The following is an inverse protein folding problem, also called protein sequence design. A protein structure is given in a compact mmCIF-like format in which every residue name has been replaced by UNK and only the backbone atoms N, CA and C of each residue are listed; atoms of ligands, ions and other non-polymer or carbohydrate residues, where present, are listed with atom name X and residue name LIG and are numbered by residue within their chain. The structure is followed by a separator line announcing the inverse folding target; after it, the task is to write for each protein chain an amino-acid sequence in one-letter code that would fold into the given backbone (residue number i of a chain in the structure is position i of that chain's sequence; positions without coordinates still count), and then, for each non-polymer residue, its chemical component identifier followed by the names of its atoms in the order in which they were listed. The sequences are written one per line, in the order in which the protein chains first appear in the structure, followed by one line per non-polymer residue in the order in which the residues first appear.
data_IF_442927465799
#
_entry.id   IF_442927465799
#
_cell.length_a   1.000
_cell.length_b   1.000
_cell.length_c   1.000
_cell.angle_alpha   90.00
_cell.angle_beta   90.00
_cell.angle_gamma   90.00
#
_symmetry.space_group_name_H-M   'P 1'
#
loop_
_entity.id
_entity.type
_entity.pdbx_description
1 polymer ?
#
# COMPACT_ATOMS: atom_id res chain seq x y z
N UNK A 1 -6.10 -55.67 -13.57
CA UNK A 1 -7.30 -55.57 -14.31
C UNK A 1 -8.11 -54.20 -13.57
N UNK A 2 -8.42 -53.52 -14.57
CA UNK A 2 -9.51 -52.46 -13.72
C UNK A 2 -8.95 -50.85 -14.40
N UNK A 3 -9.14 -50.55 -15.75
CA UNK A 3 -9.05 -49.52 -16.14
C UNK A 3 -10.34 -49.27 -16.27
N UNK A 4 -11.40 -48.41 -16.20
CA UNK A 4 -11.14 -46.62 -17.11
C UNK A 4 -11.31 -45.35 -16.60
N UNK A 5 -11.42 -44.13 -17.17
CA UNK A 5 -12.42 -43.07 -17.02
C UNK A 5 -12.25 -41.94 -16.56
N UNK A 6 -11.33 -41.37 -17.77
CA UNK A 6 -11.34 -39.90 -17.15
C UNK A 6 -10.66 -39.28 -18.42
N UNK A 7 -11.77 -38.85 -19.11
CA UNK A 7 -12.02 -38.40 -20.80
C UNK A 7 -10.64 -36.77 -20.47
N UNK A 8 -9.95 -36.25 -21.11
CA UNK A 8 -9.34 -34.64 -20.90
C UNK A 8 -10.52 -33.93 -21.79
N UNK A 9 -10.50 -32.60 -20.83
CA UNK A 9 -11.18 -31.66 -21.98
C UNK A 9 -10.44 -30.96 -22.73
N UNK A 10 -10.95 -30.73 -24.22
CA UNK A 10 -10.35 -30.27 -25.01
C UNK A 10 -10.03 -28.79 -25.33
N UNK A 11 -8.84 -28.04 -25.64
CA UNK A 11 -8.40 -27.39 -26.11
C UNK A 11 -9.76 -26.40 -27.18
N UNK A 12 -10.54 -25.35 -26.87
CA UNK A 12 -10.75 -24.88 -27.80
C UNK A 12 -10.24 -23.33 -28.22
N UNK A 13 -9.63 -23.70 -29.14
CA UNK A 13 -8.90 -22.03 -29.60
C UNK A 13 -9.83 -21.63 -30.81
N UNK A 14 -9.90 -20.16 -30.31
CA UNK A 14 -11.23 -19.44 -31.05
C UNK A 14 -10.83 -17.80 -30.34
N UNK A 15 -10.38 -16.99 -30.49
CA UNK A 15 -10.11 -15.94 -30.33
C UNK A 15 -9.34 -15.19 -31.41
N UNK A 16 -10.11 -14.05 -32.27
CA UNK A 16 -9.15 -14.05 -33.51
C UNK A 16 -8.07 -12.71 -33.41
N UNK A 17 -6.98 -12.84 -34.55
CA UNK A 17 -5.63 -12.51 -34.60
C UNK A 17 -5.55 -11.10 -35.37
N UNK A 18 -6.10 -10.23 -34.16
CA UNK A 18 -5.67 -8.50 -34.84
C UNK A 18 -4.45 -8.12 -34.40
N UNK A 19 -3.87 -9.08 -35.22
CA UNK A 19 -2.16 -8.41 -35.65
C UNK A 19 -2.08 -6.92 -35.88
N UNK A 20 -1.48 -5.53 -35.23
CA UNK A 20 -1.25 -4.80 -35.78
C UNK A 20 -0.22 -4.83 -37.04
N UNK A 21 -0.60 -4.15 -38.22
CA UNK A 21 0.26 -3.79 -39.31
C UNK A 21 1.53 -3.37 -38.73
N UNK A 22 2.63 -3.79 -39.35
CA UNK A 22 3.96 -3.21 -39.42
C UNK A 22 4.09 -1.79 -39.36
N UNK A 23 4.74 -1.09 -39.21
CA UNK A 23 5.70 0.14 -39.40
C UNK A 23 6.57 0.09 -40.51
N UNK A 24 5.93 0.51 -41.77
CA UNK A 24 6.67 0.69 -43.29
C UNK A 24 7.53 1.55 -43.02
N UNK A 25 8.78 1.89 -42.48
CA UNK A 25 9.80 2.78 -42.59
C UNK A 25 9.83 3.54 -43.64
N UNK A 26 9.39 4.27 -44.45
CA UNK A 26 9.54 4.54 -46.48
C UNK A 26 11.01 5.40 -46.56
N UNK A 27 11.84 4.70 -46.51
CA UNK A 27 13.00 5.32 -47.34
C UNK A 27 12.79 6.78 -48.51
N UNK A 28 13.08 7.09 -48.40
CA UNK A 28 13.71 8.48 -49.73
C UNK A 28 13.96 7.92 -50.73
N UNK A 29 13.02 8.22 -51.56
CA UNK A 29 13.73 8.07 -53.26
C UNK A 29 13.34 9.43 -53.95
N UNK A 30 14.77 10.00 -54.54
CA UNK A 30 14.61 11.25 -54.85
C UNK A 30 14.03 11.11 -56.27
N UNK A 31 13.79 12.55 -56.56
CA UNK A 31 12.89 12.83 -57.88
C UNK A 31 11.34 12.87 -58.18
N UNK A 32 10.78 13.88 -57.71
CA UNK A 32 10.09 14.51 -58.13
C UNK A 32 9.85 15.75 -57.11
N UNK A 33 9.31 17.17 -57.60
CA UNK A 33 9.26 17.70 -57.01
C UNK A 33 8.43 18.51 -55.97
N UNK A 34 8.25 18.64 -54.63
CA UNK A 34 6.56 18.84 -54.07
C UNK A 34 5.76 20.32 -54.95
N UNK A 35 4.58 20.08 -54.83
CA UNK A 35 4.05 21.41 -54.87
C UNK A 35 4.43 22.38 -54.26
N UNK A 36 4.39 23.76 -54.65
CA UNK A 36 5.00 24.73 -53.61
C UNK A 36 3.86 25.02 -52.49
N UNK A 37 4.17 25.09 -51.73
CA UNK A 37 3.74 25.65 -49.83
C UNK A 37 3.02 26.76 -50.72
N UNK A 38 1.62 26.79 -50.11
CA UNK A 38 0.89 28.09 -50.10
C UNK A 38 1.45 28.93 -49.25
N UNK A 39 1.99 30.25 -49.72
CA UNK A 39 2.55 30.73 -48.42
C UNK A 39 1.03 31.31 -47.79
N UNK A 40 1.33 31.05 -46.60
CA UNK A 40 0.42 31.85 -45.22
C UNK A 40 0.06 32.93 -45.67
N UNK A 41 -1.22 33.96 -46.85
CA UNK A 41 -1.24 35.06 -45.89
C UNK A 41 -1.98 35.37 -44.87
N UNK A 42 -1.95 36.39 -44.13
CA UNK A 42 -2.11 36.85 -42.67
C UNK A 42 -3.91 36.37 -42.43
N UNK A 43 -4.77 36.28 -43.31
CA UNK A 43 -6.01 36.61 -43.10
C UNK A 43 -7.23 35.69 -44.31
N UNK A 44 -7.12 34.41 -43.40
CA UNK A 44 -7.56 33.17 -44.33
C UNK A 44 -8.84 33.27 -44.55
N UNK A 45 -8.96 33.85 -45.73
CA UNK A 45 -10.20 33.79 -46.49
C UNK A 45 -9.61 32.53 -47.99
N UNK A 46 -10.34 31.69 -47.54
CA UNK A 46 -10.33 30.91 -48.73
C UNK A 46 -11.06 31.48 -50.06
N UNK A 47 -10.96 31.36 -51.40
CA UNK A 47 -11.59 31.61 -52.52
C UNK A 47 -11.34 29.84 -53.09
N UNK A 48 -12.60 29.59 -53.22
CA UNK A 48 -13.37 28.64 -53.91
C UNK A 48 -13.62 29.21 -55.31
N UNK A 49 -12.82 28.79 -56.24
CA UNK A 49 -13.30 29.23 -57.83
C UNK A 49 -14.36 27.70 -58.39
N UNK A 50 -15.77 28.31 -58.45
CA UNK A 50 -16.58 27.47 -59.00
C UNK A 50 -16.41 28.27 -60.27
N UNK A 51 -15.93 27.13 -61.41
CA UNK A 51 -16.71 27.72 -62.97
C UNK A 51 -18.04 26.76 -63.06
N UNK A 52 -19.05 27.65 -63.43
CA UNK A 52 -19.64 27.17 -63.94
C UNK A 52 -21.51 27.01 -63.69
N UNK A 53 -21.70 28.08 -62.69
CA UNK A 53 -23.01 28.18 -62.21
C UNK A 53 -23.65 29.65 -62.83
N UNK A 54 -24.72 29.37 -64.01
CA UNK A 54 -25.43 30.52 -64.15
C UNK A 54 -26.55 30.20 -63.33
N UNK A 55 -26.33 31.33 -62.33
CA UNK A 55 -27.40 31.53 -61.41
C UNK A 55 -28.01 32.96 -61.88
N UNK A 56 -29.01 33.41 -62.29
CA UNK A 56 -29.55 34.62 -62.82
C UNK A 56 -29.66 35.25 -61.13
N UNK A 57 -29.11 35.18 -60.07
CA UNK A 57 -29.42 36.09 -59.19
C UNK A 57 -28.12 37.33 -58.85
N UNK A 58 -28.65 38.78 -58.78
CA UNK A 58 -28.01 39.83 -59.19
C UNK A 58 -26.81 39.61 -57.84
N UNK A 59 -25.63 39.42 -58.05
CA UNK A 59 -24.05 39.89 -57.24
C UNK A 59 -24.69 41.04 -55.84
N UNK A 60 -24.22 40.61 -55.13
CA UNK A 60 -24.09 41.55 -54.01
C UNK A 60 -23.64 42.62 -54.01
N UNK A 61 -23.96 44.00 -54.88
CA UNK A 61 -23.20 45.19 -54.96
C UNK A 61 -23.13 45.74 -53.52
N UNK A 62 -22.31 46.08 -53.23
CA UNK A 62 -22.52 46.77 -51.77
C UNK A 62 -22.48 47.83 -51.95
N UNK A 63 -23.79 48.68 -51.29
CA UNK A 63 -24.16 50.04 -51.62
C UNK A 63 -23.40 51.46 -51.10
N UNK A 64 -22.42 52.07 -51.98
CA UNK A 64 -22.00 53.05 -51.71
C UNK A 64 -22.47 53.51 -50.82
N UNK A 65 -21.95 54.72 -49.64
CA UNK A 65 -22.15 55.17 -48.22
C UNK A 65 -23.44 56.40 -48.55
N UNK A 66 -23.57 57.20 -50.16
CA UNK A 66 -24.76 57.84 -50.46
C UNK A 66 -26.16 56.99 -50.43
N UNK A 67 -25.96 55.75 -50.86
CA UNK A 67 -27.00 54.84 -51.13
C UNK A 67 -27.74 54.46 -49.98
N UNK A 68 -26.73 53.98 -48.98
CA UNK A 68 -26.63 53.35 -47.98
C UNK A 68 -27.53 54.27 -47.13
N UNK A 69 -27.00 55.46 -46.58
CA UNK A 69 -27.19 56.51 -45.86
C UNK A 69 -29.22 56.95 -46.19
N UNK A 70 -29.67 56.64 -47.56
CA UNK A 70 -31.19 56.92 -47.46
C UNK A 70 -31.77 55.82 -47.02
N UNK A 71 -31.56 54.69 -47.42
CA UNK A 71 -32.23 53.40 -46.36
C UNK A 71 -31.54 53.07 -44.92
N UNK A 72 -30.86 53.99 -44.40
CA UNK A 72 -30.24 53.59 -43.17
C UNK A 72 -30.72 54.70 -42.01
N UNK A 73 -31.38 55.50 -42.98
CA UNK A 73 -32.37 56.63 -42.19
C UNK A 73 -33.85 56.67 -42.26
N UNK A 74 -33.82 54.96 -43.06
CA UNK A 74 -35.72 55.08 -42.77
C UNK A 74 -35.78 54.91 -41.09
N UNK A 75 -36.94 55.36 -40.62
CA UNK A 75 -37.48 55.03 -39.13
C UNK A 75 -37.78 53.81 -39.00
N UNK A 76 -37.84 52.57 -39.89
CA UNK A 76 -37.72 51.42 -39.51
C UNK A 76 -36.56 50.79 -38.95
N UNK A 77 -35.52 51.12 -39.79
CA UNK A 77 -34.41 50.57 -39.93
C UNK A 77 -33.77 51.50 -38.47
N UNK A 78 -33.66 52.58 -37.95
CA UNK A 78 -33.10 53.21 -36.99
C UNK A 78 -33.91 52.98 -35.81
N UNK A 79 -35.20 52.23 -35.59
CA UNK A 79 -36.32 51.70 -34.30
C UNK A 79 -35.74 50.58 -34.09
N UNK A 80 -35.72 49.65 -35.27
CA UNK A 80 -35.32 48.24 -35.38
C UNK A 80 -33.67 48.48 -34.90
N UNK A 81 -32.31 49.18 -34.98
CA UNK A 81 -31.05 49.25 -34.46
C UNK A 81 -31.12 49.24 -32.83
N UNK A 82 -32.01 50.60 -32.62
CA UNK A 82 -31.85 50.83 -31.19
C UNK A 82 -32.98 50.01 -30.32
N UNK A 83 -33.66 49.22 -31.08
CA UNK A 83 -33.99 47.93 -30.23
C UNK A 83 -33.27 46.84 -30.20
N UNK A 84 -32.63 46.50 -31.19
CA UNK A 84 -31.16 45.63 -30.97
C UNK A 84 -30.24 46.03 -29.99
N UNK A 85 -29.67 47.52 -29.72
CA UNK A 85 -28.58 48.33 -29.60
C UNK A 85 -29.21 47.85 -27.57
N UNK A 86 -30.68 48.12 -27.68
CA UNK A 86 -31.31 47.97 -26.33
C UNK A 86 -30.98 46.64 -25.61
N UNK A 87 -32.12 45.31 -26.50
CA UNK A 87 -31.89 44.42 -25.86
C UNK A 87 -30.10 43.70 -26.12
N UNK A 88 -29.48 44.06 -26.90
CA UNK A 88 -27.96 43.42 -26.68
C UNK A 88 -27.29 44.06 -24.73
N UNK A 89 -27.78 45.09 -24.96
CA UNK A 89 -27.02 45.66 -23.50
C UNK A 89 -28.14 44.76 -22.40
N UNK A 90 -29.08 44.58 -22.20
CA UNK A 90 -30.47 44.17 -21.43
C UNK A 90 -29.85 42.40 -21.38
N UNK A 91 -29.68 42.01 -22.47
CA UNK A 91 -28.86 40.17 -22.08
C UNK A 91 -27.41 40.36 -21.35
N UNK A 92 -26.94 41.26 -21.84
CA UNK A 92 -25.27 41.67 -21.50
C UNK A 92 -25.71 42.06 -19.67
N UNK A 93 -26.05 42.18 -19.60
CA UNK A 93 -26.74 43.32 -17.89
C UNK A 93 -27.33 41.65 -17.38
N UNK A 94 -27.85 40.82 -17.67
CA UNK A 94 -28.87 39.89 -17.50
C UNK A 94 -27.71 38.52 -17.41
N UNK A 95 -26.93 38.82 -18.68
CA UNK A 95 -26.01 37.60 -18.04
C UNK A 95 -24.66 37.52 -16.95
N UNK A 96 -24.66 39.10 -16.92
CA UNK A 96 -23.68 39.30 -15.87
C UNK A 96 -24.34 39.43 -14.12
N UNK A 97 -25.95 39.69 -13.99
CA UNK A 97 -26.86 39.21 -13.04
C UNK A 97 -26.37 37.91 -12.09
N UNK A 98 -26.63 36.83 -13.44
CA UNK A 98 -26.83 35.37 -13.44
C UNK A 98 -25.37 34.76 -13.24
N UNK A 99 -24.20 35.54 -13.59
CA UNK A 99 -22.88 35.10 -13.16
C UNK A 99 -22.78 35.49 -11.87
N UNK A 100 -23.10 36.78 -11.43
CA UNK A 100 -22.96 36.87 -10.58
C UNK A 100 -23.94 36.32 -9.63
N UNK A 101 -25.08 35.95 -9.54
CA UNK A 101 -26.08 34.90 -8.81
C UNK A 101 -25.07 33.57 -8.33
N UNK A 102 -24.68 33.08 -9.40
CA UNK A 102 -24.58 31.02 -9.40
C UNK A 102 -22.72 31.32 -8.37
N UNK A 103 -22.12 32.57 -8.28
CA UNK A 103 -20.96 33.02 -7.63
C UNK A 103 -21.42 33.01 -6.22
N UNK A 104 -22.16 33.82 -5.75
CA UNK A 104 -22.84 34.20 -4.45
C UNK A 104 -23.70 32.61 -4.01
N UNK A 105 -24.53 32.15 -4.62
CA UNK A 105 -25.64 31.59 -4.13
C UNK A 105 -25.38 30.11 -4.84
N UNK A 106 -23.97 30.00 -4.94
CA UNK A 106 -23.72 28.27 -5.79
C UNK A 106 -22.94 28.31 -4.42
N UNK A 107 -23.78 26.81 -3.93
CA UNK A 107 -22.88 26.13 -2.84
C UNK A 107 -21.07 26.09 -3.08
N UNK A 108 -21.03 26.36 -1.93
CA UNK A 108 -19.27 26.39 -1.59
C UNK A 108 -19.17 24.88 -1.60
N UNK A 109 -18.20 24.42 -2.94
CA UNK A 109 -17.87 23.14 -2.31
C UNK A 109 -17.57 22.66 -1.07
N UNK A 110 -17.80 21.63 -0.18
CA UNK A 110 -17.47 20.97 1.02
C UNK A 110 -15.93 21.29 1.02
N UNK A 111 -15.45 21.83 2.31
CA UNK A 111 -13.49 21.80 2.00
C UNK A 111 -13.38 20.22 1.90
N UNK A 112 -12.39 19.68 0.89
CA UNK A 112 -11.97 18.35 0.33
C UNK A 112 -11.64 17.96 1.72
N UNK A 113 -11.87 17.30 2.86
CA UNK A 113 -11.23 16.86 4.08
C UNK A 113 -9.80 16.54 3.82
N UNK A 114 -8.62 17.34 4.32
CA UNK A 114 -7.08 16.23 3.95
C UNK A 114 -7.69 15.08 4.94
N UNK A 115 -7.47 14.45 4.42
CA UNK A 115 -7.59 12.98 4.72
C UNK A 115 -5.73 12.84 5.02
N UNK A 116 -5.33 11.99 5.83
CA UNK A 116 -4.24 11.57 6.29
C UNK A 116 -3.73 10.62 5.41
N UNK A 117 -2.35 10.24 4.61
CA UNK A 117 -1.97 9.49 3.38
C UNK A 117 -2.49 8.30 4.20
N UNK A 118 -2.89 7.37 5.53
CA UNK A 118 -3.10 6.15 5.66
C UNK A 118 -4.61 6.10 5.31
N UNK A 119 -5.54 7.18 5.17
CA UNK A 119 -6.71 7.34 4.66
C UNK A 119 -7.62 7.12 3.41
N UNK A 120 -6.03 7.24 2.58
CA UNK A 120 -6.79 7.69 1.23
C UNK A 120 -5.60 6.76 0.19
N UNK A 121 -4.70 6.13 0.83
CA UNK A 121 -3.76 5.44 -0.26
C UNK A 121 -3.97 3.98 -0.28
N UNK A 122 -3.96 3.49 -1.05
CA UNK A 122 -3.60 2.18 -1.43
C UNK A 122 -2.74 1.32 -0.43
N UNK A 123 -3.05 0.68 -0.21
CA UNK A 123 -2.11 -0.16 0.44
C UNK A 123 -1.73 -1.70 -0.22
N UNK A 124 -0.46 -2.09 -0.43
CA UNK A 124 -0.14 -3.20 -1.30
C UNK A 124 1.23 -3.83 -0.49
N UNK A 125 0.33 -5.20 -0.22
CA UNK A 125 1.66 -5.96 0.36
C UNK A 125 2.40 -6.84 0.08
N UNK A 126 3.27 -6.53 -0.05
CA UNK A 126 4.40 -7.63 -0.72
C UNK A 126 5.26 -8.44 0.41
N UNK A 127 5.72 -9.52 0.03
CA UNK A 127 5.75 -10.73 -0.01
C UNK A 127 7.58 -10.93 -0.40
N UNK A 128 8.43 -10.22 0.51
CA UNK A 128 9.86 -10.02 -0.43
C UNK A 128 10.10 -11.19 -1.25
N UNK A 129 10.32 -12.47 -0.76
CA UNK A 129 10.96 -13.68 -1.21
C UNK A 129 10.12 -13.96 -2.56
N UNK A 130 8.68 -13.49 -2.95
CA UNK A 130 8.74 -14.47 -4.10
C UNK A 130 7.78 -13.12 -5.30
N UNK A 131 8.42 -11.62 -4.69
CA UNK A 131 8.44 -10.72 -5.58
C UNK A 131 8.98 -10.35 -6.89
N UNK A 132 10.08 -9.80 -7.21
CA UNK A 132 11.30 -9.99 -7.79
C UNK A 132 12.50 -10.32 -7.37
N UNK A 133 12.89 -11.06 -7.88
CA UNK A 133 14.62 -11.20 -7.84
C UNK A 133 15.38 -10.96 -8.96
N UNK A 134 16.50 -9.82 -8.45
CA UNK A 134 17.27 -9.11 -9.20
C UNK A 134 19.01 -9.61 -9.05
N UNK A 135 19.42 -10.13 -8.18
CA UNK A 135 20.41 -11.20 -7.63
C UNK A 135 20.37 -12.18 -8.65
N UNK A 136 19.24 -12.62 -9.56
CA UNK A 136 19.22 -14.06 -10.24
C UNK A 136 19.57 -15.55 -9.45
N UNK A 137 19.45 -15.57 -8.21
CA UNK A 137 19.60 -16.24 -7.27
C UNK A 137 18.21 -17.57 -7.21
N UNK A 138 17.18 -16.95 -7.43
CA UNK A 138 15.72 -17.28 -7.15
C UNK A 138 14.65 -17.11 -6.49
N UNK A 139 15.59 -16.34 -5.88
CA UNK A 139 14.62 -15.56 -4.38
C UNK A 139 14.50 -13.76 -4.94
N UNK A 140 13.12 -13.55 -4.34
CA UNK A 140 12.72 -11.80 -4.34
C UNK A 140 13.67 -11.38 -3.45
N UNK A 141 14.02 -10.28 -3.71
CA UNK A 141 15.01 -9.72 -2.82
C UNK A 141 14.86 -8.03 -3.08
N UNK A 142 15.33 -6.83 -1.76
CA UNK A 142 15.20 -5.68 -2.06
C UNK A 142 15.10 -4.62 -2.85
N UNK A 143 16.13 -5.30 -3.36
CA UNK A 143 16.48 -4.26 -5.19
C UNK A 143 15.77 -4.86 -5.66
N UNK A 144 15.24 -6.15 -6.16
CA UNK A 144 14.01 -6.44 -6.82
C UNK A 144 12.78 -5.61 -7.07
N UNK A 145 12.98 -5.49 -5.12
CA UNK A 145 11.08 -4.76 -5.56
C UNK A 145 11.80 -3.12 -5.31
N UNK A 146 12.63 -2.50 -5.39
CA UNK A 146 13.16 -1.23 -5.92
C UNK A 146 12.64 -1.07 -7.05
N UNK A 147 13.23 -1.89 -8.35
CA UNK A 147 13.00 -1.77 -9.85
C UNK A 147 11.49 -1.58 -10.15
N UNK A 148 10.85 -2.00 -9.40
CA UNK A 148 9.25 -2.49 -9.41
C UNK A 148 8.45 -0.78 -9.18
N UNK A 149 9.26 -0.12 -8.49
CA UNK A 149 8.33 0.40 -7.68
C UNK A 149 7.50 1.67 -8.48
N UNK A 150 8.46 2.12 -9.65
CA UNK A 150 7.77 2.80 -10.82
C UNK A 150 6.41 1.84 -11.53
N UNK A 151 6.35 0.59 -11.30
CA UNK A 151 4.85 -0.13 -11.69
C UNK A 151 4.13 0.15 -10.75
N UNK A 152 4.26 -0.11 -9.62
CA UNK A 152 3.74 -0.30 -8.57
C UNK A 152 2.57 1.26 -8.06
N UNK A 153 3.68 2.49 -8.42
CA UNK A 153 3.09 3.67 -8.71
C UNK A 153 2.14 3.66 -9.68
N UNK A 154 2.17 3.02 -10.43
CA UNK A 154 1.20 3.29 -11.90
C UNK A 154 0.14 2.37 -11.48
N UNK A 155 -0.35 1.35 -10.76
CA UNK A 155 -0.89 0.59 -10.54
C UNK A 155 -1.78 1.81 -9.66
N UNK A 156 -1.24 2.93 -9.02
CA UNK A 156 -1.84 3.27 -8.31
C UNK A 156 -1.54 3.22 -6.85
N UNK A 157 -0.53 2.49 -6.18
CA UNK A 157 -0.41 2.33 -5.06
C UNK A 157 0.66 3.58 -4.27
N UNK A 158 0.17 3.72 -3.27
CA UNK A 158 0.67 4.70 -2.39
C UNK A 158 1.35 4.48 -0.97
N UNK A 159 0.89 2.96 -0.80
CA UNK A 159 1.87 2.62 0.57
C UNK A 159 2.50 1.08 0.12
N UNK A 160 3.64 0.66 0.68
CA UNK A 160 3.80 -0.53 0.63
C UNK A 160 3.83 -1.28 1.95
N UNK A 161 3.34 -2.39 2.35
CA UNK A 161 3.12 -3.15 3.66
C UNK A 161 4.39 -4.50 3.23
N UNK A 162 5.40 -4.32 3.32
CA UNK A 162 6.60 -5.42 3.54
C UNK A 162 6.13 -6.41 4.74
N UNK A 163 6.18 -7.65 4.47
CA UNK A 163 6.51 -9.15 5.30
C UNK A 163 7.89 -8.98 5.83
N UNK A 164 8.08 -9.67 6.81
CA UNK A 164 9.12 -9.48 7.20
C UNK A 164 10.67 -9.67 6.31
N UNK A 165 11.46 -8.50 6.71
CA UNK A 165 12.98 -8.77 5.86
C UNK A 165 13.79 -9.02 7.23
N UNK A 166 13.53 -9.26 8.16
CA UNK A 166 14.80 -9.21 9.39
C UNK A 166 15.49 -10.68 9.22
N UNK A 167 16.59 -10.54 9.72
CA UNK A 167 17.46 -11.24 9.58
C UNK A 167 16.21 -12.43 10.25
N UNK A 168 16.72 -14.01 9.77
CA UNK A 168 15.84 -14.78 10.27
C UNK A 168 16.69 -16.34 9.71
N UNK A 169 16.41 -16.78 9.87
CA UNK A 169 16.67 -18.79 10.16
C UNK A 169 15.52 -19.47 8.83
N UNK A 170 14.49 -18.66 8.67
CA UNK A 170 13.23 -18.85 7.87
C UNK A 170 12.66 -20.28 8.48
N UNK A 171 12.55 -20.57 9.79
CA UNK A 171 11.49 -21.68 9.67
C UNK A 171 10.44 -21.23 9.86
N UNK A 172 9.83 -20.05 9.61
CA UNK A 172 8.69 -19.55 9.70
C UNK A 172 8.52 -18.12 8.80
N UNK A 173 9.43 -18.34 7.56
CA UNK A 173 10.05 -17.75 5.98
C UNK A 173 10.03 -15.89 6.55
N UNK A 174 10.53 -15.38 7.82
CA UNK A 174 10.88 -13.98 7.93
C UNK A 174 10.41 -13.93 9.67
N UNK A 175 8.94 -14.63 10.07
CA UNK A 175 8.64 -14.55 11.07
C UNK A 175 9.47 -14.72 12.31
N UNK A 176 10.18 -16.40 12.55
CA UNK A 176 11.09 -16.15 13.35
C UNK A 176 12.59 -15.43 13.36
N UNK A 177 12.74 -14.27 13.83
CA UNK A 177 13.73 -13.19 13.88
C UNK A 177 14.92 -13.43 14.77
N UNK A 178 15.97 -13.19 14.15
CA UNK A 178 17.10 -13.89 15.20
C UNK A 178 17.83 -12.23 15.62
N UNK A 179 17.66 -11.62 14.37
CA UNK A 179 17.91 -9.65 14.56
C UNK A 179 16.70 -9.22 14.26
N UNK A 180 16.33 -8.13 15.02
CA UNK A 180 15.53 -7.29 14.89
C UNK A 180 15.53 -6.10 14.24
N UNK A 181 16.88 -5.82 14.12
CA UNK A 181 17.76 -4.00 13.36
C UNK A 181 18.80 -4.96 12.63
N UNK A 182 18.72 -6.22 11.49
CA UNK A 182 19.01 -6.24 10.83
C UNK A 182 18.31 -6.67 9.17
N UNK A 183 19.11 -6.56 8.52
CA UNK A 183 17.91 -7.04 7.09
C UNK A 183 18.68 -8.86 6.64
N UNK A 184 17.42 -9.49 6.53
CA UNK A 184 18.67 -10.99 6.16
C UNK A 184 19.24 -10.79 4.91
N UNK A 185 20.71 -11.41 4.88
CA UNK A 185 21.03 -11.61 3.57
C UNK A 185 20.37 -12.08 2.40
N UNK A 186 19.46 -12.93 2.84
CA UNK A 186 18.40 -13.65 1.68
C UNK A 186 17.85 -12.24 0.74
N UNK A 187 17.55 -11.21 1.45
CA UNK A 187 16.91 -10.34 1.05
C UNK A 187 18.01 -8.86 0.56
N UNK A 188 18.99 -9.09 0.76
CA UNK A 188 20.28 -7.96 0.84
C UNK A 188 20.82 -7.61 2.10
N UNK A 189 20.73 -6.17 1.75
CA UNK A 189 21.80 -5.25 2.91
C UNK A 189 21.33 -4.33 3.59
N UNK A 190 21.25 -3.79 4.61
CA UNK A 190 20.80 -2.34 5.09
C UNK A 190 21.00 -1.29 4.08
N UNK A 191 21.88 -1.36 3.61
CA UNK A 191 21.98 -0.13 2.53
C UNK A 191 20.95 -0.34 1.52
N UNK A 192 20.42 -1.73 1.00
CA UNK A 192 19.65 -1.97 -0.34
C UNK A 192 18.31 -1.45 0.30
N UNK A 193 17.78 -1.40 1.58
CA UNK A 193 16.67 -1.04 2.43
C UNK A 193 16.66 0.14 2.65
N UNK A 194 18.04 0.93 2.90
CA UNK A 194 17.61 2.96 3.10
C UNK A 194 17.52 3.42 1.54
N UNK A 195 18.09 2.49 0.50
CA UNK A 195 17.71 2.59 -0.67
C UNK A 195 16.42 2.51 -1.36
N UNK A 196 15.39 1.51 -0.81
CA UNK A 196 14.22 1.18 -0.95
C UNK A 196 13.51 2.93 -0.18
N UNK A 197 14.07 2.94 0.79
CA UNK A 197 13.05 4.05 1.46
C UNK A 197 13.29 5.29 0.55
N UNK A 198 13.91 5.63 0.30
CA UNK A 198 15.03 6.47 -0.56
C UNK A 198 14.14 6.87 -1.92
N UNK A 199 14.05 5.71 -2.47
CA UNK A 199 13.29 5.82 -4.00
C UNK A 199 11.66 5.45 -3.92
N UNK A 200 11.35 5.11 -2.38
CA UNK A 200 10.03 5.10 -2.12
C UNK A 200 9.37 6.76 -1.82
N UNK A 201 10.23 7.32 -0.91
CA UNK A 201 9.58 8.94 -0.63
C UNK A 201 9.49 9.41 -1.70
N UNK A 202 11.07 9.56 -2.99
CA UNK A 202 11.13 10.20 -4.07
C UNK A 202 9.99 10.12 -4.93
N UNK A 203 9.18 8.69 -4.64
CA UNK A 203 7.62 8.58 -5.73
C UNK A 203 6.27 9.25 -4.75
N UNK A 204 6.30 9.31 -3.32
CA UNK A 204 5.49 10.20 -2.71
C UNK A 204 4.38 8.09 -2.51
N UNK A 205 5.35 7.75 -2.15
CA UNK A 205 4.64 6.47 -1.57
C UNK A 205 5.48 6.38 -0.01
N UNK A 206 4.65 5.37 0.67
CA UNK A 206 5.15 5.14 2.24
C UNK A 206 5.50 3.43 1.97
N UNK A 207 5.91 3.63 3.25
CA UNK A 207 6.98 2.10 3.66
C UNK A 207 6.19 1.68 5.08
N UNK A 208 5.45 0.56 5.20
CA UNK A 208 5.16 -0.20 6.46
C UNK A 208 5.75 -1.32 6.52
N UNK A 209 6.28 -1.64 7.90
CA UNK A 209 7.20 -3.17 7.66
C UNK A 209 6.13 -3.85 8.49
N UNK A 210 6.02 -5.19 8.55
CA UNK A 210 6.00 -6.12 9.19
C UNK A 210 6.34 -6.00 10.83
N UNK A 211 5.72 -5.99 12.32
CA UNK A 211 6.63 -5.81 13.12
C UNK A 211 6.12 -7.03 14.27
N UNK A 212 6.36 -8.03 14.55
CA UNK A 212 6.34 -9.03 15.12
C UNK A 212 6.81 -9.76 16.85
N UNK A 213 6.06 -8.64 17.42
CA UNK A 213 6.44 -8.64 18.74
C UNK A 213 6.71 -9.35 19.85
N UNK A 214 5.64 -10.57 19.48
CA UNK A 214 5.36 -12.23 20.33
C UNK A 214 6.73 -12.80 20.53
N UNK A 215 7.37 -12.72 19.81
CA UNK A 215 8.68 -14.20 19.48
C UNK A 215 9.86 -13.57 18.74
N UNK A 216 11.11 -14.20 19.55
CA UNK A 216 11.73 -14.43 18.69
C UNK A 216 12.23 -15.24 18.02
N UNK A 217 13.50 -15.65 16.90
CA UNK A 217 13.74 -17.37 17.15
C UNK A 217 14.58 -17.61 18.47
N UNK A 218 14.88 -18.80 18.42
CA UNK A 218 15.42 -20.08 19.50
C UNK A 218 17.04 -19.63 18.81
N UNK A 219 17.09 -18.89 18.07
CA UNK A 219 18.86 -18.71 17.57
C UNK A 219 18.80 -17.03 17.84
N UNK A 220 18.24 -16.28 18.63
CA UNK A 220 18.41 -14.88 18.89
C UNK A 220 19.25 -14.85 20.02
N UNK A 221 20.30 -13.83 19.90
CA UNK A 221 21.27 -13.94 21.15
C UNK A 221 20.39 -13.79 22.27
N UNK A 222 19.17 -13.13 22.48
CA UNK A 222 18.80 -12.94 23.68
C UNK A 222 18.39 -14.72 24.03
N UNK A 223 17.61 -15.21 23.57
CA UNK A 223 17.44 -16.77 23.75
C UNK A 223 18.62 -17.23 24.14
N UNK A 224 19.70 -17.04 23.52
CA UNK A 224 20.49 -18.05 24.04
C UNK A 224 21.56 -17.62 25.05
N UNK A 225 20.96 -16.07 25.69
CA UNK A 225 21.78 -15.43 26.80
C UNK A 225 20.69 -16.20 28.03
N UNK A 226 19.68 -16.22 27.31
CA UNK A 226 18.55 -16.38 28.16
C UNK A 226 18.88 -18.11 28.82
N UNK A 227 18.84 -19.14 27.65
CA UNK A 227 19.62 -20.42 28.32
C UNK A 227 20.59 -20.61 29.01
N UNK A 228 21.30 -19.59 28.97
CA UNK A 228 22.79 -19.60 29.70
C UNK A 228 22.55 -18.68 31.16
N UNK A 229 21.03 -18.37 31.77
CA UNK A 229 20.72 -17.54 32.78
C UNK A 229 21.75 -16.30 32.61
N UNK A 230 22.35 -15.88 31.94
CA UNK A 230 22.86 -14.29 31.94
C UNK A 230 21.97 -13.33 32.54
N UNK A 231 22.32 -12.00 33.43
CA UNK A 231 22.04 -11.50 33.78
C UNK A 231 21.25 -10.46 33.22
N UNK A 232 20.46 -9.94 33.31
CA UNK A 232 19.63 -9.46 32.70
C UNK A 232 18.49 -10.58 31.70
N UNK A 233 18.84 -11.21 30.84
CA UNK A 233 18.10 -12.16 30.25
C UNK A 233 17.93 -13.06 30.37
N UNK A 234 17.93 -13.47 31.65
CA UNK A 234 17.29 -14.77 32.06
C UNK A 234 15.67 -15.11 32.09
N UNK A 235 15.44 -13.61 32.21
CA UNK A 235 13.36 -13.67 32.54
C UNK A 235 13.10 -13.47 30.72
N UNK A 236 14.11 -13.12 29.99
CA UNK A 236 13.19 -12.38 28.69
C UNK A 236 12.40 -13.34 27.95
N UNK A 237 12.18 -14.95 28.16
CA UNK A 237 11.42 -15.61 27.74
C UNK A 237 10.59 -16.43 29.16
N UNK A 238 9.30 -16.88 29.03
CA UNK A 238 8.78 -17.64 29.85
C UNK A 238 9.30 -18.85 29.82
N UNK A 239 9.98 -19.33 30.89
CA UNK A 239 10.58 -20.53 31.32
C UNK A 239 9.63 -21.29 32.74
N UNK A 240 9.78 -22.48 32.77
CA UNK A 240 8.75 -23.04 33.63
C UNK A 240 9.32 -24.78 34.14
N UNK A 241 9.22 -25.23 35.01
CA UNK A 241 9.84 -26.59 35.17
C UNK A 241 8.36 -27.66 35.35
N UNK A 242 8.77 -28.75 34.83
CA UNK A 242 7.60 -29.47 34.67
C UNK A 242 6.75 -30.14 35.24
N UNK A 243 5.75 -30.67 35.35
CA UNK A 243 5.19 -31.51 36.50
C UNK A 243 4.67 -32.70 36.03
N UNK A 244 4.99 -33.61 36.68
CA UNK A 244 4.68 -34.88 36.61
C UNK A 244 5.86 -35.79 35.33
N UNK A 245 6.87 -35.27 35.36
CA UNK A 245 7.87 -35.92 34.30
C UNK A 245 7.12 -35.34 32.80
N UNK A 246 6.09 -34.26 32.85
CA UNK A 246 5.98 -33.56 31.47
C UNK A 246 5.91 -32.10 31.33
N UNK A 247 5.58 -31.36 30.71
CA UNK A 247 5.46 -30.14 30.47
C UNK A 247 4.28 -29.19 31.79
N UNK A 248 4.39 -27.70 31.87
CA UNK A 248 3.79 -27.73 33.05
C UNK A 248 2.63 -27.50 33.20
N UNK A 249 1.91 -27.42 31.78
CA UNK A 249 0.28 -27.85 31.65
C UNK A 249 0.08 -27.77 30.59
N UNK A 250 -1.22 -27.96 30.28
CA UNK A 250 -1.87 -28.99 29.19
C UNK A 250 -1.90 -27.67 27.89
N UNK A 251 -1.19 -26.50 27.94
CA UNK A 251 -1.59 -25.43 26.62
C UNK A 251 -0.86 -25.91 25.12
N UNK A 252 -1.27 -25.80 24.29
CA UNK A 252 -1.08 -25.91 22.67
C UNK A 252 -0.47 -24.78 22.23
N UNK A 253 0.16 -24.96 21.03
CA UNK A 253 0.74 -24.49 20.26
C UNK A 253 -0.10 -23.99 18.85
N UNK A 254 -0.30 -23.24 18.70
CA UNK A 254 -1.35 -22.63 17.22
C UNK A 254 -1.08 -24.04 15.93
N UNK A 255 0.20 -24.10 15.93
CA UNK A 255 0.76 -25.21 15.20
C UNK A 255 0.74 -26.52 15.20
N UNK A 256 0.02 -26.93 16.31
CA UNK A 256 -0.45 -28.37 16.93
C UNK A 256 0.94 -28.54 17.83
N UNK A 257 0.57 -29.52 18.82
CA UNK A 257 1.32 -30.17 19.83
C UNK A 257 1.69 -29.23 21.10
N UNK A 258 2.16 -29.49 21.98
CA UNK A 258 2.45 -28.85 23.17
C UNK A 258 3.11 -27.69 23.21
N UNK A 259 2.87 -26.34 23.78
CA UNK A 259 2.93 -25.02 23.95
C UNK A 259 4.44 -24.91 24.26
N UNK A 260 5.15 -25.95 24.69
CA UNK A 260 6.14 -25.90 25.77
C UNK A 260 6.93 -27.10 25.13
N UNK A 261 8.62 -26.51 24.62
CA UNK A 261 9.38 -27.48 24.45
C UNK A 261 10.53 -27.34 25.84
N UNK A 262 11.08 -28.74 26.18
CA UNK A 262 12.31 -29.11 27.08
C UNK A 262 13.45 -28.14 26.79
N UNK A 263 14.23 -27.55 27.01
CA UNK A 263 15.09 -26.96 26.96
C UNK A 263 16.53 -28.00 28.12
N UNK A 264 17.05 -29.06 27.30
CA UNK A 264 18.17 -29.95 28.09
C UNK A 264 19.03 -29.07 28.78
N UNK A 265 19.70 -27.45 28.25
CA UNK A 265 20.81 -26.94 28.84
C UNK A 265 20.05 -26.22 29.94
N UNK A 266 19.59 -25.32 29.94
CA UNK A 266 19.05 -24.71 31.18
C UNK A 266 17.84 -25.85 32.02
N UNK A 267 17.62 -26.67 31.81
CA UNK A 267 17.01 -28.09 33.06
C UNK A 267 15.52 -27.69 32.92
N UNK A 268 14.90 -26.70 32.08
CA UNK A 268 13.53 -26.12 31.99
C UNK A 268 12.33 -26.32 30.76
N UNK A 269 11.23 -26.38 30.61
CA UNK A 269 10.47 -25.79 29.43
C UNK A 269 10.44 -24.56 29.39
N UNK A 270 10.29 -23.70 27.99
CA UNK A 270 9.91 -22.46 27.59
C UNK A 270 8.72 -22.85 26.63
N UNK A 271 7.92 -21.76 26.87
CA UNK A 271 6.80 -21.30 26.20
C UNK A 271 7.12 -20.95 24.61
N UNK A 272 5.89 -21.17 23.74
CA UNK A 272 5.88 -20.94 22.32
C UNK A 272 4.54 -21.21 21.54
N UNK A 273 3.73 -20.30 21.59
CA UNK A 273 2.82 -19.89 21.27
C UNK A 273 2.64 -20.88 19.81
N UNK A 274 3.62 -20.67 18.89
CA UNK A 274 3.50 -20.76 17.76
C UNK A 274 4.51 -22.06 17.37
N UNK A 275 6.07 -21.90 16.40
CA UNK A 275 6.84 -23.06 16.70
C UNK A 275 8.08 -23.19 17.50
N UNK A 276 8.56 -24.42 18.16
CA UNK A 276 9.44 -24.51 18.97
C UNK A 276 10.71 -23.57 18.66
N UNK A 277 11.24 -23.11 17.27
CA UNK A 277 11.84 -22.25 17.19
C UNK A 277 11.61 -21.01 17.31
N UNK A 278 9.96 -20.32 17.40
CA UNK A 278 9.87 -19.02 18.17
C UNK A 278 9.33 -18.75 19.72
N UNK A 279 10.79 -19.11 20.01
CA UNK A 279 10.40 -18.59 22.02
C UNK A 279 9.81 -17.33 22.50
N UNK A 280 8.31 -17.69 22.68
CA UNK A 280 7.71 -16.52 23.57
C UNK A 280 8.48 -15.34 24.23
N UNK A 281 8.34 -14.00 23.92
CA UNK A 281 9.16 -13.05 24.79
C UNK A 281 8.07 -13.22 26.36
N UNK A 282 8.76 -12.24 27.01
CA UNK A 282 8.08 -12.33 28.55
C UNK A 282 7.74 -10.56 28.37
N UNK A 283 6.78 -10.68 27.99
CA UNK A 283 6.40 -8.78 28.33
C UNK A 283 5.74 -8.27 29.18
N UNK A 284 5.40 -9.05 30.87
CA UNK A 284 5.71 -9.14 31.85
C UNK A 284 7.22 -8.69 32.28
N UNK A 285 8.29 -9.25 31.49
CA UNK A 285 9.30 -8.16 32.00
C UNK A 285 9.81 -6.55 31.19
N UNK A 286 9.73 -5.89 32.33
CA UNK A 286 9.91 -4.20 31.36
C UNK A 286 11.06 -3.89 30.51
N UNK A 287 11.88 -4.87 30.57
CA UNK A 287 13.08 -4.99 29.78
C UNK A 287 13.10 -5.08 28.50
N UNK A 288 11.95 -6.43 28.39
CA UNK A 288 11.97 -6.76 27.24
C UNK A 288 10.85 -5.61 26.52
N UNK A 289 10.21 -5.19 26.92
CA UNK A 289 9.02 -4.07 26.50
C UNK A 289 10.12 -2.64 26.28
N UNK A 290 10.45 -2.31 26.93
CA UNK A 290 12.15 -1.71 26.55
C UNK A 290 12.83 -1.77 25.48
N UNK A 291 13.05 -3.00 25.03
CA UNK A 291 13.95 -4.08 23.82
C UNK A 291 13.45 -3.71 22.38
N UNK A 292 11.55 -3.96 22.95
CA UNK A 292 10.59 -3.83 21.34
C UNK A 292 10.62 -2.23 21.76
N UNK A 293 10.48 -1.15 22.32
CA UNK A 293 10.56 0.34 22.00
C UNK A 293 11.70 0.51 21.56
N UNK A 294 12.31 0.20 21.96
CA UNK A 294 13.89 0.64 21.09
C UNK A 294 14.38 0.34 19.66
N UNK A 295 13.84 -1.14 19.42
CA UNK A 295 13.24 -1.59 17.95
C UNK A 295 12.25 -1.07 16.86
N UNK A 296 11.31 -0.43 17.75
CA UNK A 296 10.38 0.53 16.91
C UNK A 296 10.82 1.62 16.39
N UNK A 297 11.57 2.03 17.64
CA UNK A 297 12.73 3.48 17.46
C UNK A 297 13.70 3.50 16.44
N UNK A 298 14.10 2.62 16.27
CA UNK A 298 15.17 2.39 14.86
C UNK A 298 15.25 2.33 13.62
N UNK A 299 13.92 1.64 13.59
CA UNK A 299 12.99 1.65 12.06
C UNK A 299 12.43 3.07 11.75
N UNK A 300 11.96 3.37 12.81
CA UNK A 300 11.22 4.62 12.57
C UNK A 300 12.30 6.05 12.33
N UNK A 301 13.68 5.57 12.99
CA UNK A 301 14.60 6.82 12.88
C UNK A 301 15.29 6.93 11.65
N UNK A 302 14.97 5.24 11.06
CA UNK A 302 15.39 5.28 9.53
C UNK A 302 14.30 5.98 8.52
N UNK A 303 12.94 6.32 8.76
CA UNK A 303 11.83 6.92 8.09
C UNK A 303 10.84 5.49 7.19
N UNK A 304 10.86 4.58 8.02
CA UNK A 304 9.73 3.92 8.15
C UNK A 304 8.67 4.68 8.55
N UNK A 305 7.38 4.88 7.49
CA UNK A 305 5.67 5.12 7.67
C UNK A 305 5.16 4.38 8.40
N UNK A 306 5.35 3.16 8.95
CA UNK A 306 4.22 2.44 9.95
C UNK A 306 4.86 1.34 10.69
N UNK A 307 4.16 0.43 11.00
CA UNK A 307 4.12 -0.76 11.38
C UNK A 307 2.90 -1.87 11.32
N UNK A 308 2.58 -2.85 10.76
CA UNK A 308 1.73 -3.37 10.82
C UNK A 308 2.25 -4.46 12.09
N UNK A 309 1.52 -4.30 13.00
CA UNK A 309 1.68 -5.64 13.96
C UNK A 309 1.31 -6.99 14.20
N UNK A 310 2.44 -7.96 14.29
CA UNK A 310 2.07 -9.71 14.19
C UNK A 310 1.20 -9.80 15.41
N UNK A 311 1.14 -11.32 15.44
CA UNK A 311 0.40 -11.90 16.60
C UNK A 311 -0.14 -11.28 17.87
N UNK A 312 -0.82 -10.23 17.92
CA UNK A 312 -0.92 -9.19 19.25
C UNK A 312 -1.63 -9.73 20.07
N UNK A 313 -2.72 -10.71 19.59
CA UNK A 313 -3.53 -11.37 20.37
C UNK A 313 -2.91 -12.60 21.96
N UNK A 314 -1.25 -12.72 21.03
CA UNK A 314 -0.78 -13.72 22.14
C UNK A 314 0.01 -13.08 22.79
N UNK A 315 0.23 -11.82 22.94
CA UNK A 315 1.25 -11.09 23.82
C UNK A 315 1.64 -11.35 24.85
N UNK A 316 0.51 -11.66 25.79
CA UNK A 316 0.45 -12.20 27.30
C UNK A 316 -0.18 -13.51 27.55
N UNK A 317 0.29 -13.93 28.23
CA UNK A 317 0.00 -15.21 28.66
C UNK A 317 -1.03 -14.85 30.35
N UNK A 318 -1.70 -15.17 31.02
CA UNK A 318 -1.72 -15.80 32.67
C UNK A 318 -0.51 -15.98 33.40
N UNK A 319 -0.30 -15.26 34.14
CA UNK A 319 0.84 -15.83 35.15
C UNK A 319 0.60 -17.23 35.99
N UNK A 320 -0.52 -17.43 35.93
CA UNK A 320 -1.07 -18.01 36.66
C UNK A 320 -1.02 -20.07 35.94
N UNK A 321 0.53 -20.35 35.33
CA UNK A 321 0.80 -21.13 34.64
C UNK A 321 -0.11 -22.84 35.01
N UNK A 322 -1.09 -22.65 36.00
CA UNK A 322 -1.74 -23.74 36.45
C UNK A 322 -2.73 -23.55 36.02
N UNK A 323 -3.42 -21.93 35.31
CA UNK A 323 -4.61 -22.40 34.83
C UNK A 323 -5.24 -23.53 33.44
N UNK A 324 -6.10 -23.54 33.11
CA UNK A 324 -6.61 -24.72 32.62
C UNK A 324 -7.03 -23.41 31.16
N UNK A 325 -7.67 -24.01 29.63
CA UNK A 325 -7.97 -23.69 28.62
C UNK A 325 -9.18 -24.46 28.82
N UNK A 326 -10.52 -23.91 29.07
CA UNK A 326 -11.22 -24.56 28.81
C UNK A 326 -11.80 -25.16 27.49
N UNK A 327 -12.32 -26.38 27.18
CA UNK A 327 -12.39 -27.41 25.70
C UNK A 327 -14.33 -26.51 25.13
N UNK A 328 -14.04 -26.05 23.83
CA UNK A 328 -15.13 -25.63 23.53
C UNK A 328 -15.32 -27.05 22.80
N UNK A 329 -17.58 -26.91 23.56
CA UNK A 329 -18.60 -27.48 22.99
C UNK A 329 -18.22 -28.68 21.73
N UNK A 330 -18.58 -30.00 22.21
CA UNK A 330 -18.24 -30.97 20.40
C UNK A 330 -17.18 -30.80 19.78
N UNK A 331 -15.83 -30.51 20.30
CA UNK A 331 -14.78 -31.09 20.04
C UNK A 331 -14.38 -32.24 20.17
N UNK A 332 -13.64 -33.00 19.66
CA UNK A 332 -13.04 -34.38 19.94
C UNK A 332 -11.33 -34.08 20.14
N UNK A 333 -10.99 -33.23 18.81
CA UNK A 333 -9.52 -32.87 18.85
C UNK A 333 -8.94 -32.48 20.09
N UNK A 334 -7.36 -32.83 19.74
CA UNK A 334 -6.92 -32.42 20.82
C UNK A 334 -5.67 -30.99 20.48
N UNK A 335 -6.17 -30.78 19.23
CA UNK A 335 -5.76 -29.46 18.87
C UNK A 335 -5.87 -27.80 19.47
N UNK A 336 -5.28 -27.24 18.65
CA UNK A 336 -5.26 -25.65 19.44
C UNK A 336 -7.07 -25.13 19.33
N UNK A 337 -7.08 -25.52 17.82
CA UNK A 337 -8.83 -25.29 17.87
C UNK A 337 -10.23 -25.76 18.88
N UNK A 338 -9.35 -26.60 19.37
CA UNK A 338 -10.60 -27.36 20.42
C UNK A 338 -10.72 -26.80 21.87
N UNK A 339 -9.76 -25.86 22.11
CA UNK A 339 -9.92 -24.70 23.30
C UNK A 339 -10.33 -23.75 23.28
N UNK A 340 -11.17 -23.01 24.42
CA UNK A 340 -10.78 -21.37 24.27
C UNK A 340 -9.90 -20.81 25.53
N UNK A 341 -9.01 -20.08 24.49
CA UNK A 341 -7.67 -19.37 24.80
C UNK A 341 -7.89 -18.31 25.76
N UNK A 342 -9.15 -17.33 25.40
CA UNK A 342 -9.30 -15.95 26.07
C UNK A 342 -9.42 -15.91 27.67
N UNK A 343 -8.08 -14.74 27.62
CA UNK A 343 -8.50 -14.79 29.51
C UNK A 343 -7.12 -15.68 29.76
N UNK A 344 -6.89 -16.40 28.97
CA UNK A 344 -5.33 -17.45 29.17
C UNK A 344 -4.37 -17.36 28.75
N UNK A 345 -4.33 -17.72 27.52
CA UNK A 345 -3.35 -17.20 26.38
C UNK A 345 -3.19 -16.36 25.27
N UNK A 346 -4.65 -15.78 25.34
CA UNK A 346 -5.29 -15.07 24.42
C UNK A 346 -5.75 -13.60 24.63
N UNK A 347 -5.51 -12.51 24.28
CA UNK A 347 -6.81 -11.47 24.51
C UNK A 347 -6.36 -10.96 25.56
N UNK A 348 -5.68 -11.15 26.70
CA UNK A 348 -5.16 -10.60 27.87
C UNK A 348 -5.32 -8.77 27.72
N UNK A 349 -5.75 -7.82 28.47
CA UNK A 349 -5.84 -6.88 28.86
C UNK A 349 -4.65 -6.04 28.29
N UNK A 350 -3.37 -6.45 29.64
CA UNK A 350 -2.50 -5.90 29.08
C UNK A 350 -2.02 -5.82 27.78
N UNK A 351 -2.22 -5.99 27.20
CA UNK A 351 -1.81 -5.87 25.52
C UNK A 351 -2.02 -4.40 25.14
N UNK A 352 -3.48 -4.03 25.19
CA UNK A 352 -3.72 -2.64 25.42
C UNK A 352 -2.59 -1.45 25.71
N UNK A 353 -2.08 -1.99 26.90
CA UNK A 353 -1.24 -0.86 27.67
C UNK A 353 -0.27 -0.84 26.30
N UNK A 354 0.64 -1.84 26.39
CA UNK A 354 1.69 -2.02 25.03
C UNK A 354 1.64 -1.19 23.93
N UNK A 355 0.23 -1.33 23.50
CA UNK A 355 -0.09 -0.74 22.29
C UNK A 355 -0.07 0.79 22.39
N UNK A 356 -0.65 1.10 23.53
CA UNK A 356 -0.75 2.35 23.95
C UNK A 356 1.00 2.95 24.07
N UNK A 357 1.42 2.32 24.31
CA UNK A 357 2.80 2.81 24.62
C UNK A 357 3.58 3.09 22.94
N UNK A 358 3.38 2.28 22.08
CA UNK A 358 3.91 2.33 20.79
C UNK A 358 3.08 3.03 19.49
N UNK A 359 1.80 3.67 20.17
CA UNK A 359 1.23 4.74 19.38
C UNK A 359 1.86 5.67 20.19
N UNK A 360 2.37 5.84 21.23
CA UNK A 360 2.83 6.97 22.04
C UNK A 360 4.61 7.35 20.92
N UNK A 361 5.25 6.65 20.99
CA UNK A 361 5.93 6.64 20.16
C UNK A 361 6.11 6.83 18.77
N UNK A 362 4.96 6.88 18.44
CA UNK A 362 4.73 6.92 16.41
C UNK A 362 4.69 8.46 16.56
N UNK A 363 3.61 8.92 18.02
CA UNK A 363 3.08 10.56 18.08
C UNK A 363 4.39 10.96 17.97
N UNK A 364 5.50 10.65 18.92
CA UNK A 364 6.74 11.34 19.19
C UNK A 364 7.81 11.85 17.80
N UNK A 365 7.06 10.65 17.50
CA UNK A 365 8.04 11.13 15.88
C UNK A 365 7.15 11.97 14.56
N UNK A 366 6.41 12.28 14.82
CA UNK A 366 4.72 12.61 14.10
C UNK A 366 4.78 14.32 14.60
N UNK A 367 5.08 14.41 16.14
CA UNK A 367 5.20 15.70 16.27
C UNK A 367 7.19 16.44 16.00
N UNK A 368 7.91 15.30 15.68
CA UNK A 368 9.41 16.23 15.16
C UNK A 368 9.30 16.22 14.29
N UNK A 369 8.93 15.29 13.24
CA UNK A 369 8.71 15.68 11.84
C UNK A 369 7.76 16.36 10.71
N UNK A 370 6.85 16.20 11.21
CA UNK A 370 5.05 16.55 11.04
C UNK A 370 4.51 15.73 10.05
N UNK A 371 5.48 14.27 9.90
CA UNK A 371 5.09 13.21 8.87
C UNK A 371 3.96 12.30 10.22
N UNK A 372 3.13 12.23 9.65
CA UNK A 372 2.40 10.78 10.16
C UNK A 372 2.71 9.41 10.16
N UNK A 373 3.00 8.55 11.49
CA UNK A 373 3.60 7.42 11.42
C UNK A 373 2.11 6.75 11.80
N UNK A 374 2.19 5.29 11.14
CA UNK A 374 0.86 4.18 11.50
C UNK A 374 1.73 3.05 12.23
N UNK A 375 0.06 2.59 13.10
CA UNK A 375 0.36 1.34 14.02
C UNK A 375 -0.87 0.87 13.62
N UNK A 376 -0.94 -0.38 13.01
CA UNK A 376 -2.15 -0.92 12.52
C UNK A 376 -1.85 -2.24 12.96
N UNK A 377 -3.13 -2.98 13.66
CA UNK A 377 -3.32 -4.38 14.00
C UNK A 377 -3.17 -5.31 12.60
N UNK A 378 -2.75 -6.52 12.60
CA UNK A 378 -2.47 -7.64 11.65
C UNK A 378 -3.75 -7.92 11.54
N UNK A 379 -4.30 -8.16 10.17
CA UNK A 379 -5.65 -8.57 9.70
C UNK A 379 -5.98 -10.19 10.30
#
# INVERSE_FOLDING_TARGET
MGADGGEPLQNGAGADDESMPPNEARALTAGEKPPELMEKTANGETEVDVEGVDSGAPEFCGLTKEELMRYANDPFWVRLRWVLLAVFWLIWLAMLVVAVVIVVLGPKCAPVQKLDWWQKDTIYQIYPRSFSDDSGDGVGDVAGIRTKLDYLKDLGVRSLWLSPIYKSPMRDFGYDISDFRAVDPLFGTMEDFDGLLADAKERDMHLIMDFVPNHSSDQHDWFQRSVRREDNYTDFYIWADGVGGGPPNGWQSVFGGSAWTYNAARGQYYYHQFLPQQPDLNFRNPNVVKEMDDVIRFWLDKGVDGFRLDALKHLFETEDLTATEPRLPNTTDSDWGAFNHTGVTTDLPETFDVLSGWRSICQEFEDKDGEHRRVTRGW
#
